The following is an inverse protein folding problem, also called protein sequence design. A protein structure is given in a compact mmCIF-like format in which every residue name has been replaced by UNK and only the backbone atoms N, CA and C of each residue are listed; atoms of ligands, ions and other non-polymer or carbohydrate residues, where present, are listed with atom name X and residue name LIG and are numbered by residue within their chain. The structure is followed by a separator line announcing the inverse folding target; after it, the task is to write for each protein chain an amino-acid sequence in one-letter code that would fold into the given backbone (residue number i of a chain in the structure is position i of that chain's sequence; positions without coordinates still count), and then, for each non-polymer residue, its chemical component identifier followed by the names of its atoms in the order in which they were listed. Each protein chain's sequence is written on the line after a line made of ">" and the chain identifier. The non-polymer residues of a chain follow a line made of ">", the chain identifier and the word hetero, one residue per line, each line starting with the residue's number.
data_IF_806320368026
#
_entry.id   IF_806320368026
#
_cell.length_a   1.000
_cell.length_b   1.000
_cell.length_c   1.000
_cell.angle_alpha   90.00
_cell.angle_beta   90.00
_cell.angle_gamma   90.00
#
_symmetry.space_group_name_H-M   'P 1'
#
loop_
_entity.id
_entity.type
_entity.pdbx_description
1 polymer ?
#
# COMPACT_ATOMS: atom_id res chain seq x y z
N UNK A 1 17.47 13.74 -8.25
CA UNK A 1 16.73 12.66 -7.76
C UNK A 1 15.50 13.45 -6.47
N UNK A 2 14.67 12.65 -6.34
CA UNK A 2 13.73 13.45 -5.08
C UNK A 2 13.16 12.27 -4.62
N UNK A 3 13.33 11.82 -3.06
CA UNK A 3 13.08 10.65 -2.34
C UNK A 3 11.67 11.45 -1.20
N UNK A 4 10.90 10.43 -1.27
CA UNK A 4 9.78 10.95 -0.07
C UNK A 4 9.13 9.50 0.52
N UNK A 5 8.44 9.35 2.13
CA UNK A 5 7.66 8.13 1.37
C UNK A 5 5.99 8.52 1.26
N UNK A 6 5.37 7.43 1.70
CA UNK A 6 3.35 6.91 1.49
C UNK A 6 3.05 5.81 2.11
N UNK A 7 1.94 5.89 2.54
CA UNK A 7 1.49 4.52 2.83
C UNK A 7 1.55 3.74 2.04
N UNK A 8 1.52 2.53 2.02
CA UNK A 8 1.90 1.18 0.88
C UNK A 8 0.40 1.18 0.50
N UNK A 9 -0.96 1.41 1.82
CA UNK A 9 -1.91 0.59 1.49
C UNK A 9 -3.13 1.84 1.09
N UNK A 10 -2.39 3.13 0.61
CA UNK A 10 -2.85 4.47 0.16
C UNK A 10 -2.80 4.00 -1.86
N UNK A 11 -4.37 3.40 -2.09
CA UNK A 11 -4.11 3.21 -3.68
C UNK A 11 -3.92 4.37 -4.65
N UNK A 12 -4.57 5.31 -3.91
CA UNK A 12 -4.62 7.06 -4.55
C UNK A 12 -3.32 7.51 -4.31
N UNK A 13 -2.19 7.37 -3.51
CA UNK A 13 -1.00 7.25 -3.28
C UNK A 13 -0.18 6.76 -4.26
N UNK A 14 -0.55 5.45 -4.18
CA UNK A 14 0.10 4.41 -5.34
C UNK A 14 0.13 4.50 -6.93
N UNK A 15 -1.25 4.88 -7.25
CA UNK A 15 -1.59 5.61 -8.39
C UNK A 15 -0.71 6.47 -8.94
N UNK A 16 -0.50 7.34 -7.55
CA UNK A 16 0.22 8.89 -8.64
C UNK A 16 1.71 8.51 -8.16
N UNK A 17 2.43 7.77 -6.86
CA UNK A 17 3.87 7.77 -6.95
C UNK A 17 4.59 7.00 -7.67
N UNK A 18 3.54 5.32 -7.75
CA UNK A 18 4.17 4.66 -8.81
C UNK A 18 3.66 4.54 -10.52
N UNK A 19 2.26 4.60 -10.50
CA UNK A 19 1.43 4.48 -11.54
C UNK A 19 1.82 5.87 -12.66
N UNK A 20 2.03 7.29 -11.91
CA UNK A 20 2.31 8.13 -12.95
C UNK A 20 3.45 8.95 -12.87
N UNK A 21 4.36 8.99 -11.70
CA UNK A 21 5.56 9.40 -11.23
C UNK A 21 6.30 8.89 -11.94
N UNK A 22 5.81 7.10 -11.98
CA UNK A 22 7.09 5.99 -12.20
C UNK A 22 8.06 5.88 -11.05
N UNK A 23 8.00 6.47 -9.99
CA UNK A 23 8.87 6.54 -8.85
C UNK A 23 9.30 4.87 -8.45
N UNK A 24 10.59 4.72 -7.94
CA UNK A 24 10.80 3.27 -7.40
C UNK A 24 10.76 2.77 -6.26
N UNK A 25 10.16 2.24 -5.40
CA UNK A 25 10.22 1.76 -4.42
C UNK A 25 11.15 0.48 -4.24
N UNK A 26 12.33 0.55 -2.90
CA UNK A 26 13.48 -0.48 -2.92
C UNK A 26 13.49 -0.36 -1.33
N UNK A 27 12.45 0.36 -0.45
CA UNK A 27 12.68 0.28 1.09
C UNK A 27 11.23 0.28 1.42
N UNK A 28 10.83 -0.37 2.54
CA UNK A 28 10.06 -0.86 3.52
C UNK A 28 10.42 -0.24 4.79
N UNK A 29 9.66 0.82 4.86
CA UNK A 29 10.26 1.05 6.77
C UNK A 29 8.87 0.85 7.75
N UNK A 30 9.08 -0.25 8.38
CA UNK A 30 7.97 -0.83 9.54
C UNK A 30 8.06 0.53 10.84
N UNK A 31 6.59 1.28 10.63
CA UNK A 31 6.53 1.54 12.02
C UNK A 31 7.32 3.49 11.73
N UNK A 32 7.06 3.35 10.54
CA UNK A 32 8.06 4.82 10.46
C UNK A 32 8.23 5.96 11.73
N UNK A 33 6.79 6.23 12.14
CA UNK A 33 6.28 7.34 12.56
C UNK A 33 6.23 6.96 14.25
N UNK A 34 6.31 5.88 14.64
CA UNK A 34 5.42 5.22 15.94
C UNK A 34 4.44 5.62 16.14
N UNK A 35 4.00 5.66 17.64
CA UNK A 35 2.86 6.16 18.08
C UNK A 35 2.50 7.81 17.67
N UNK A 36 1.61 7.85 16.90
CA UNK A 36 1.10 9.42 16.10
C UNK A 36 -0.07 9.59 17.31
N UNK A 37 -0.05 11.35 17.55
CA UNK A 37 -1.48 11.02 18.69
C UNK A 37 -2.45 11.93 17.10
N UNK A 38 -2.46 11.57 16.27
CA UNK A 38 -3.17 12.21 15.24
C UNK A 38 -4.43 11.31 15.19
N UNK A 39 -5.78 11.59 14.76
CA UNK A 39 -7.13 11.33 15.67
C UNK A 39 -7.24 10.24 14.61
N UNK A 40 -6.57 10.22 13.34
CA UNK A 40 -7.28 8.99 12.30
C UNK A 40 -6.00 8.16 12.00
N UNK A 41 -5.20 7.99 12.46
CA UNK A 41 -3.79 6.86 12.56
C UNK A 41 -3.20 6.71 14.01
N UNK A 42 -3.96 6.83 14.93
CA UNK A 42 -3.32 6.43 16.02
C UNK A 42 -3.83 4.98 16.15
N UNK A 43 -3.08 4.54 17.26
CA UNK A 43 -3.55 3.05 16.79
C UNK A 43 -3.14 1.96 15.83
N UNK A 44 -2.78 2.94 14.77
CA UNK A 44 -2.74 2.09 13.46
C UNK A 44 -1.41 1.80 12.93
N UNK A 45 -0.43 0.82 12.42
CA UNK A 45 0.56 0.76 11.84
C UNK A 45 0.90 1.68 11.09
N UNK A 46 1.93 2.77 10.69
CA UNK A 46 2.85 3.80 10.40
C UNK A 46 3.81 3.50 9.15
N UNK A 47 3.43 2.27 9.18
CA UNK A 47 4.40 1.68 7.82
C UNK A 47 4.53 2.81 6.46
N UNK A 48 5.95 2.82 5.60
CA UNK A 48 6.54 3.53 4.70
C UNK A 48 7.05 2.81 3.79
N UNK A 49 6.57 3.58 2.93
CA UNK A 49 7.10 2.81 1.56
C UNK A 49 8.20 4.22 0.96
N UNK A 50 9.39 4.06 0.83
CA UNK A 50 10.54 4.96 0.38
C UNK A 50 10.43 4.55 -1.19
N UNK A 51 9.83 6.00 -1.70
CA UNK A 51 10.24 6.14 -3.33
C UNK A 51 11.09 7.22 -4.00
N UNK A 52 12.09 6.90 -4.79
CA UNK A 52 12.97 7.40 -5.16
C UNK A 52 12.54 7.91 -6.92
N UNK A 53 12.12 9.34 -7.14
CA UNK A 53 11.93 9.63 -8.26
C UNK A 53 13.12 10.23 -8.89
N UNK A 54 13.35 9.84 -10.25
CA UNK A 54 14.20 10.41 -10.76
C UNK A 54 13.64 11.20 -12.31
N UNK A 55 13.72 12.63 -12.31
CA UNK A 55 13.19 13.80 -12.36
C UNK A 55 13.54 13.97 -13.82
N UNK A 56 14.73 13.61 -14.20
CA UNK A 56 15.65 13.69 -15.29
C UNK A 56 15.85 12.47 -16.40
N UNK A 57 15.26 11.16 -15.68
CA UNK A 57 15.05 10.33 -16.63
C UNK A 57 13.66 10.14 -17.60
N UNK A 58 13.94 9.84 -18.97
CA UNK A 58 12.51 9.69 -19.59
C UNK A 58 11.54 8.64 -18.98
N UNK A 59 10.66 8.34 -18.66
CA UNK A 59 9.11 7.97 -18.68
C UNK A 59 9.40 6.86 -19.67
N UNK A 60 10.21 5.30 -19.86
CA UNK A 60 10.18 4.23 -20.65
C UNK A 60 8.95 3.70 -20.38
N UNK A 61 8.32 3.37 -21.73
CA UNK A 61 6.92 2.51 -21.94
C UNK A 61 7.63 1.22 -20.98
N UNK A 62 6.62 1.04 -20.28
CA UNK A 62 6.62 -0.25 -19.91
C UNK A 62 5.88 -1.29 -20.17
N UNK A 63 6.69 -2.54 -20.61
CA UNK A 63 5.47 -3.61 -21.39
C UNK A 63 4.80 -3.95 -20.08
N UNK A 64 3.44 -4.28 -20.06
CA UNK A 64 2.68 -4.51 -18.88
C UNK A 64 3.02 -5.97 -18.03
N UNK A 65 3.49 -5.66 -16.83
CA UNK A 65 3.71 -6.78 -16.35
C UNK A 65 2.86 -7.52 -15.28
N UNK A 66 1.63 -6.96 -15.69
CA UNK A 66 0.50 -7.80 -15.35
C UNK A 66 0.23 -9.04 -15.73
N UNK A 67 0.89 -9.29 -16.70
CA UNK A 67 0.25 -10.62 -17.31
C UNK A 67 1.75 -11.45 -16.95
N UNK A 68 2.65 -11.27 -16.15
CA UNK A 68 3.38 -11.71 -15.72
C UNK A 68 3.50 -11.75 -13.99
N UNK A 69 2.20 -11.33 -13.51
CA UNK A 69 2.58 -11.04 -11.98
C UNK A 69 2.03 -12.68 -11.55
N UNK A 70 2.43 -13.12 -10.20
CA UNK A 70 2.32 -13.95 -9.91
C UNK A 70 0.96 -13.19 -8.29
N UNK A 71 -0.01 -14.10 -8.40
CA UNK A 71 -0.92 -13.99 -7.04
C UNK A 71 -0.81 -14.33 -6.43
N UNK A 72 0.14 -13.46 -4.72
CA UNK A 72 0.66 -14.66 -3.96
C UNK A 72 -0.06 -14.37 -3.11
N UNK A 73 -1.76 -13.54 -2.67
CA UNK A 73 -2.44 -13.24 -1.81
C UNK A 73 -3.54 -13.35 -2.72
N UNK A 74 -4.99 -13.93 -1.79
CA UNK A 74 -6.22 -14.43 -2.16
C UNK A 74 -6.85 -13.43 -1.32
N UNK A 75 -7.84 -12.59 -1.78
CA UNK A 75 -9.00 -11.34 -0.77
C UNK A 75 -10.05 -12.05 -1.05
N UNK A 76 -10.99 -11.81 0.14
CA UNK A 76 -12.61 -12.21 0.18
C UNK A 76 -12.91 -10.61 0.27
N UNK A 77 -14.22 -10.83 0.72
CA UNK A 77 -14.94 -9.31 1.14
C UNK A 77 -15.82 -9.76 2.15
N UNK A 78 -15.55 -9.54 3.47
CA UNK A 78 -16.69 -9.72 4.24
C UNK A 78 -18.23 -9.36 4.56
N UNK A 79 -18.73 -9.30 5.39
CA UNK A 79 -20.24 -8.97 5.51
C UNK A 79 -20.66 -7.18 5.23
N UNK A 80 -19.50 -7.46 5.95
CA UNK A 80 -19.27 -5.72 6.06
C UNK A 80 -19.18 -5.05 4.64
N UNK A 81 -18.57 -5.61 3.55
CA UNK A 81 -18.05 -4.66 2.79
C UNK A 81 -16.59 -4.82 2.55
N UNK A 82 -15.71 -5.41 3.61
CA UNK A 82 -13.80 -4.83 3.68
C UNK A 82 -13.33 -6.18 3.09
N UNK A 83 -12.48 -6.04 2.51
CA UNK A 83 -11.34 -7.01 2.30
C UNK A 83 -10.40 -7.50 3.02
N UNK A 84 -10.33 -8.88 3.39
CA UNK A 84 -9.62 -9.75 4.35
C UNK A 84 -8.56 -9.99 3.06
N UNK A 85 -7.77 -10.83 3.73
CA UNK A 85 -6.66 -11.84 3.37
C UNK A 85 -7.28 -13.50 3.63
N UNK A 86 -7.78 -13.81 2.56
CA UNK A 86 -8.62 -15.07 2.97
C UNK A 86 -7.67 -16.55 2.66
N UNK A 87 -6.25 -15.96 2.04
CA UNK A 87 -5.23 -17.27 1.72
C UNK A 87 -3.54 -16.58 1.49
N UNK A 88 -2.44 -16.72 1.50
CA UNK A 88 -1.33 -16.37 0.76
C UNK A 88 -0.29 -17.34 0.77
N UNK A 89 0.38 -17.28 0.01
CA UNK A 89 1.35 -17.93 -0.29
C UNK A 89 2.81 -17.58 -0.20
N UNK A 90 3.84 -17.83 -0.32
CA UNK A 90 5.35 -17.64 -0.48
C UNK A 90 6.24 -18.00 -2.15
N UNK A 91 6.23 -16.80 -2.83
CA UNK A 91 6.94 -17.26 -3.98
C UNK A 91 8.21 -16.31 -4.16
N UNK A 92 9.33 -17.18 -4.26
CA UNK A 92 10.81 -16.74 -4.06
C UNK A 92 11.24 -16.66 -5.42
N UNK A 93 10.80 -17.29 -6.67
CA UNK A 93 11.30 -17.53 -7.82
C UNK A 93 10.40 -16.24 -8.96
N UNK A 94 9.70 -15.95 -8.46
CA UNK A 94 8.66 -14.87 -9.41
C UNK A 94 9.64 -13.26 -9.80
N UNK A 95 9.37 -13.00 -10.95
CA UNK A 95 10.14 -12.37 -11.32
C UNK A 95 9.46 -10.87 -10.88
N UNK A 96 7.90 -11.05 -11.29
CA UNK A 96 6.82 -10.39 -10.72
C UNK A 96 5.63 -10.83 -9.69
N UNK A 97 5.97 -10.23 -8.71
CA UNK A 97 4.59 -10.54 -7.65
C UNK A 97 3.30 -9.22 -7.91
N UNK A 98 1.91 -9.57 -7.57
CA UNK A 98 1.34 -8.76 -7.59
C UNK A 98 0.67 -8.74 -6.08
N UNK A 99 0.34 -7.25 -5.64
CA UNK A 99 0.38 -7.67 -4.03
C UNK A 99 -1.40 -6.48 -4.46
N UNK A 100 -2.40 -7.42 -3.35
CA UNK A 100 -3.61 -6.31 -3.78
C UNK A 100 -3.68 -5.64 -2.48
N UNK A 101 -3.67 -4.13 -2.52
CA UNK A 101 -4.17 -2.96 -1.68
C UNK A 101 -5.73 -2.63 -1.24
N UNK A 102 -6.24 -2.03 -0.55
CA UNK A 102 -7.59 -1.34 -0.54
C UNK A 102 -7.35 -0.58 -1.39
N UNK A 103 -8.98 -0.49 -2.22
CA UNK A 103 -9.32 0.23 -3.21
C UNK A 103 -9.28 1.74 -2.30
N UNK A 104 -9.94 1.54 -0.88
CA UNK A 104 -10.45 2.83 0.14
C UNK A 104 -9.91 1.95 1.39
N UNK A 105 -8.59 2.43 1.64
CA UNK A 105 -8.20 2.56 3.76
C UNK A 105 -8.71 3.79 4.00
N UNK A 106 -9.14 4.52 3.68
CA UNK A 106 -10.00 5.55 4.47
C UNK A 106 -11.10 5.03 5.19
N UNK A 107 -11.76 4.69 4.38
CA UNK A 107 -13.16 4.07 4.56
C UNK A 107 -12.49 2.83 6.00
N UNK A 108 -11.94 2.38 5.89
CA UNK A 108 -11.23 1.10 6.70
C UNK A 108 -11.18 2.08 8.32
N UNK A 109 -9.89 3.13 8.10
CA UNK A 109 -9.73 3.59 8.79
C UNK A 109 -10.50 4.26 9.81
N UNK A 110 -11.51 4.86 9.27
CA UNK A 110 -12.84 5.65 9.96
C UNK A 110 -13.43 4.60 10.20
N UNK A 111 -13.73 3.54 10.36
CA UNK A 111 -14.55 2.17 10.53
C UNK A 111 -13.86 1.96 11.64
N UNK A 112 -12.24 1.53 11.74
CA UNK A 112 -11.60 1.28 12.76
C UNK A 112 -11.88 2.71 14.17
N UNK A 113 -11.69 3.75 13.86
CA UNK A 113 -11.64 5.23 14.57
C UNK A 113 -13.08 5.01 15.39
N UNK A 114 -13.91 4.62 14.27
CA UNK A 114 -15.33 5.07 15.48
C UNK A 114 -15.63 3.80 16.38
N UNK A 115 -14.91 2.24 15.85
CA UNK A 115 -15.11 1.58 17.20
C UNK A 115 -14.42 1.94 18.02
N UNK A 116 -13.29 2.46 17.92
CA UNK A 116 -12.40 2.82 19.11
C UNK A 116 -13.55 3.76 20.16
N UNK A 117 -14.62 4.79 19.49
CA UNK A 117 -15.27 6.00 20.30
C UNK A 117 -16.30 5.34 21.03
N UNK A 118 -16.32 3.91 20.37
CA UNK A 118 -17.66 3.53 21.29
C UNK A 118 -17.59 2.02 22.14
N UNK A 119 -16.19 1.90 22.74
CA UNK A 119 -15.56 1.22 23.31
C UNK A 119 -14.74 1.50 24.26
N UNK A 120 -14.61 3.00 24.27
CA UNK A 120 -13.77 3.75 25.57
C UNK A 120 -14.83 4.00 26.68
#
# INVERSE_FOLDING_TARGET
>A
MITWTYDPLESVNANLNIGKLKAVCSTYMEDCYGNMKDTLNEGLSTDRFMVEWNIRQEAKEETPLLDKAIHIVTTGMNDQGFPYIKDYHFETNAEVIAIPIPTDIQQIKNLIFALRLIGG
#
